data_IF_772239890108
#
_entry.id   IF_772239890108
#
_cell.length_a   1.000
_cell.length_b   1.000
_cell.length_c   1.000
_cell.angle_alpha   90.00
_cell.angle_beta   90.00
_cell.angle_gamma   90.00
#
_symmetry.space_group_name_H-M   'P 1'
#
loop_
_entity.id
_entity.type
_entity.pdbx_description
1 polymer ?
#
# COMPACT_ATOMS: atom_id res chain seq x y z
N UNK A 1 14.05 -6.89 -18.03
CA UNK A 1 14.35 -5.19 -17.43
C UNK A 1 12.85 -5.57 -17.30
N UNK A 2 12.80 -5.19 -15.50
CA UNK A 2 11.36 -4.72 -15.35
C UNK A 2 11.27 -3.45 -15.64
N UNK A 3 9.98 -3.31 -15.71
CA UNK A 3 9.42 -2.00 -16.38
C UNK A 3 9.24 -1.26 -15.03
N UNK A 4 9.72 0.06 -14.78
CA UNK A 4 9.38 1.30 -13.59
C UNK A 4 8.24 1.90 -13.81
N UNK A 5 7.62 2.13 -15.16
CA UNK A 5 6.04 2.65 -15.28
C UNK A 5 5.12 1.17 -15.00
N UNK A 6 5.39 0.50 -15.13
CA UNK A 6 4.33 -0.67 -14.92
C UNK A 6 4.14 -0.18 -13.41
N UNK A 7 5.37 -0.39 -12.57
CA UNK A 7 5.43 -0.26 -11.05
C UNK A 7 4.98 0.67 -10.70
N UNK A 8 5.25 1.93 -10.81
CA UNK A 8 4.36 3.14 -10.82
C UNK A 8 2.63 2.87 -11.28
N UNK A 9 2.32 2.80 -11.93
CA UNK A 9 1.54 2.41 -12.70
C UNK A 9 0.34 1.66 -11.66
N UNK A 10 0.48 0.98 -11.18
CA UNK A 10 0.70 -0.27 -9.98
C UNK A 10 0.20 0.61 -8.79
N UNK A 11 1.12 1.28 -8.61
CA UNK A 11 1.28 2.08 -6.97
C UNK A 11 -0.23 3.28 -7.31
N UNK A 12 0.06 4.11 -8.37
CA UNK A 12 -1.46 4.88 -8.48
C UNK A 12 -2.52 4.02 -8.56
N UNK A 13 -2.64 3.45 -9.42
CA UNK A 13 -4.28 2.24 -9.70
C UNK A 13 -4.28 1.60 -7.82
N UNK A 14 -3.53 1.45 -7.28
CA UNK A 14 -3.86 0.78 -5.68
C UNK A 14 -4.29 1.76 -4.85
N UNK A 15 -3.41 3.20 -5.17
CA UNK A 15 -3.67 4.57 -4.14
C UNK A 15 -5.22 4.58 -4.63
N UNK A 16 -5.77 4.60 -5.92
CA UNK A 16 -6.95 5.22 -6.56
C UNK A 16 -8.02 4.48 -5.70
N UNK A 17 -7.33 3.11 -5.83
CA UNK A 17 -8.83 2.00 -5.28
C UNK A 17 -9.24 2.08 -3.98
N UNK A 18 -7.98 2.14 -3.09
CA UNK A 18 -7.92 2.69 -1.30
C UNK A 18 -8.79 3.85 -0.92
N UNK A 19 -8.77 5.00 -2.10
CA UNK A 19 -9.38 6.36 -1.93
C UNK A 19 -10.92 5.98 -2.22
N UNK A 20 -11.23 5.25 -3.25
CA UNK A 20 -12.58 4.79 -3.63
C UNK A 20 -13.29 3.96 -2.31
N UNK A 21 -12.30 2.91 -2.12
CA UNK A 21 -13.20 2.00 -1.27
C UNK A 21 -13.60 2.59 0.42
N UNK A 22 -12.66 3.51 0.73
CA UNK A 22 -12.89 4.51 1.53
C UNK A 22 -13.15 5.83 1.92
N UNK A 23 -14.19 5.99 0.66
CA UNK A 23 -14.98 7.55 0.84
C UNK A 23 -16.20 7.07 1.52
N UNK A 24 -16.74 5.69 2.79
CA UNK A 24 -17.63 5.87 3.36
C UNK A 24 -17.39 6.97 4.57
N UNK A 25 -15.58 6.41 4.97
CA UNK A 25 -15.37 6.98 6.12
C UNK A 25 -15.02 6.16 7.23
N UNK A 26 -13.94 6.50 7.86
CA UNK A 26 -13.51 5.58 8.81
C UNK A 26 -14.73 4.84 9.45
N UNK A 27 -15.46 4.88 9.72
CA UNK A 27 -16.67 4.31 10.82
C UNK A 27 -17.03 3.20 9.91
N UNK A 28 -17.41 3.18 8.11
CA UNK A 28 -17.53 2.04 7.62
C UNK A 28 -16.12 1.42 7.39
N UNK A 29 -15.34 2.02 7.51
CA UNK A 29 -14.05 1.21 6.80
C UNK A 29 -13.86 -0.13 8.04
N UNK A 30 -13.99 0.66 9.52
CA UNK A 30 -14.36 -0.44 10.62
C UNK A 30 -15.35 -1.43 10.65
N UNK A 31 -16.28 -0.95 9.87
CA UNK A 31 -17.26 -2.05 10.34
C UNK A 31 -17.74 -2.98 8.85
N UNK A 32 -17.02 -3.00 7.70
CA UNK A 32 -16.86 -3.38 7.01
C UNK A 32 -15.60 -4.66 6.78
N UNK A 33 -15.62 -5.46 6.53
CA UNK A 33 -14.59 -6.78 6.27
C UNK A 33 -14.36 -6.48 4.86
N UNK A 34 -14.92 -6.45 4.03
CA UNK A 34 -14.36 -6.65 2.72
C UNK A 34 -13.94 -4.91 2.29
N UNK A 35 -14.39 -4.02 2.85
CA UNK A 35 -13.55 -2.83 2.53
C UNK A 35 -12.20 -2.68 3.49
N UNK A 36 -12.08 -3.49 4.43
CA UNK A 36 -11.12 -3.53 5.21
C UNK A 36 -9.91 -4.88 4.37
N UNK A 37 -10.27 -5.90 3.66
CA UNK A 37 -9.02 -6.32 2.59
C UNK A 37 -9.14 -6.04 1.89
N UNK A 38 -9.69 -5.24 1.08
CA UNK A 38 -8.82 -4.70 -0.20
C UNK A 38 -8.30 -3.27 0.32
N UNK A 39 -8.56 -2.66 1.27
CA UNK A 39 -7.42 -1.76 1.62
C UNK A 39 -6.45 -2.32 1.80
N UNK A 40 -5.57 -3.27 2.97
CA UNK A 40 -4.77 -4.25 3.37
C UNK A 40 -3.87 -4.82 1.70
N UNK A 41 -4.96 -5.10 0.99
CA UNK A 41 -4.28 -5.78 -0.66
C UNK A 41 -3.83 -4.99 -1.32
N UNK A 42 -4.30 -3.72 -1.02
CA UNK A 42 -4.12 -2.56 -1.84
C UNK A 42 -2.58 -1.97 -1.21
N UNK A 43 -2.67 -1.65 -0.06
CA UNK A 43 -1.28 -1.62 0.70
C UNK A 43 -0.29 -2.39 0.28
N UNK A 44 -0.48 -3.89 0.47
CA UNK A 44 -0.01 -4.79 0.04
C UNK A 44 1.15 -4.47 -1.51
N UNK A 45 0.06 -4.32 -2.07
CA UNK A 45 0.42 -3.85 -3.80
C UNK A 45 1.78 -3.00 -3.71
N UNK A 46 1.11 -1.89 -3.46
CA UNK A 46 2.04 -0.48 -3.25
C UNK A 46 3.52 -1.05 -2.79
N UNK A 47 3.33 -1.41 -1.27
CA UNK A 47 4.81 -2.17 -0.92
C UNK A 47 5.52 -2.75 -1.61
N UNK A 48 4.90 -3.72 -2.35
CA UNK A 48 5.63 -4.62 -3.27
C UNK A 48 6.08 -3.85 -4.48
N UNK A 49 5.12 -2.83 -4.89
CA UNK A 49 5.74 -2.59 -6.27
C UNK A 49 6.71 -1.36 -5.66
N UNK A 50 7.05 -0.83 -4.90
CA UNK A 50 7.53 0.34 -4.31
C UNK A 50 9.44 -0.37 -4.00
N UNK A 51 9.14 -1.18 -3.25
CA UNK A 51 10.61 -2.52 -3.81
C UNK A 51 11.23 -2.99 -4.75
N UNK A 52 10.09 -2.81 -5.74
CA UNK A 52 10.93 -2.88 -7.46
C UNK A 52 11.25 -2.11 -7.77
N UNK A 53 10.62 -0.84 -7.31
CA UNK A 53 11.88 0.28 -7.98
C UNK A 53 13.33 0.75 -7.75
N UNK A 54 13.62 1.10 -8.52
CA UNK A 54 15.37 1.33 -8.91
C UNK A 54 15.59 1.83 -7.71
N UNK A 55 16.70 1.85 -7.08
CA UNK A 55 17.51 2.56 -5.76
C UNK A 55 17.75 4.09 -6.25
N UNK A 56 18.47 4.36 -7.37
CA UNK A 56 18.11 5.30 -8.24
C UNK A 56 17.21 6.60 -8.02
N UNK A 57 15.81 5.75 -8.40
CA UNK A 57 14.68 6.93 -8.13
C UNK A 57 14.45 6.92 -6.84
N UNK A 58 14.40 5.87 -6.52
CA UNK A 58 14.08 5.88 -4.82
C UNK A 58 14.64 7.07 -4.22
N UNK A 59 16.29 7.39 -4.55
CA UNK A 59 17.20 8.04 -3.76
C UNK A 59 16.96 9.77 -4.22
N UNK A 60 16.10 9.75 -5.68
CA UNK A 60 15.81 10.83 -5.88
C UNK A 60 14.58 11.80 -5.29
N UNK A 61 13.88 10.73 -5.10
CA UNK A 61 12.99 11.06 -3.97
C UNK A 61 12.61 11.08 -2.47
N UNK A 62 13.72 11.96 -1.81
CA UNK A 62 13.80 11.50 -0.44
C UNK A 62 12.91 11.60 0.66
N UNK A 63 11.92 12.72 -0.01
CA UNK A 63 10.88 12.96 0.63
C UNK A 63 9.88 11.50 0.71
N UNK A 64 10.03 10.73 0.35
CA UNK A 64 8.84 9.77 0.38
C UNK A 64 9.43 8.88 1.74
N UNK A 65 8.36 7.90 2.25
CA UNK A 65 8.92 7.13 3.19
C UNK A 65 9.09 5.99 3.17
N UNK A 66 10.14 4.93 2.28
CA UNK A 66 10.65 4.50 1.14
C UNK A 66 10.30 2.95 1.86
N UNK A 67 11.52 3.26 2.99
CA UNK A 67 11.25 2.12 3.82
C UNK A 67 10.41 1.84 4.78
N UNK A 68 9.67 2.67 5.40
CA UNK A 68 7.68 2.31 5.88
C UNK A 68 7.35 2.10 4.78
N UNK A 69 7.13 2.27 3.75
CA UNK A 69 6.53 1.51 2.89
C UNK A 69 6.63 0.03 2.50
N UNK A 70 7.89 -0.34 2.12
CA UNK A 70 8.23 -1.71 1.93
C UNK A 70 8.21 -2.48 3.13
N UNK A 71 8.47 -1.56 4.50
CA UNK A 71 8.30 -2.44 5.81
C UNK A 71 6.48 -2.70 5.86
N UNK A 72 5.61 -1.90 5.70
CA UNK A 72 4.15 -1.92 5.82
C UNK A 72 3.78 -3.09 5.15
N UNK A 73 4.33 -3.45 4.21
CA UNK A 73 3.93 -5.17 3.33
C UNK A 73 4.48 -6.21 3.35
N UNK A 74 5.64 -6.17 4.56
CA UNK A 74 5.78 -6.99 5.60
C UNK A 74 4.95 -7.60 6.53
N UNK A 75 4.78 -6.70 7.26
CA UNK A 75 3.98 -6.11 8.60
C UNK A 75 2.36 -7.22 8.06
N UNK A 76 1.67 -6.29 7.09
CA UNK A 76 0.76 -7.27 6.46
C UNK A 76 0.56 -8.56 5.64
N UNK A 77 1.58 -8.89 5.51
CA UNK A 77 1.71 -10.47 4.66
C UNK A 77 1.82 -11.23 5.95
N UNK A 78 2.72 -11.15 6.60
CA UNK A 78 3.58 -11.87 8.13
C UNK A 78 2.96 -12.20 9.35
N UNK A 79 2.71 -10.86 9.77
CA UNK A 79 1.63 -10.65 10.95
C UNK A 79 0.19 -10.13 10.72
N UNK A 80 -0.71 -10.96 9.81
CA UNK A 80 -2.24 -10.30 9.50
C UNK A 80 -2.90 -10.42 10.58
N UNK A 81 -2.81 -11.41 11.64
CA UNK A 81 -3.72 -11.17 12.76
C UNK A 81 -3.53 -9.66 13.74
N UNK A 82 -2.43 -9.95 13.69
CA UNK A 82 -1.90 -8.69 14.54
C UNK A 82 -2.27 -7.05 13.92
N UNK A 83 -2.43 -7.06 12.39
CA UNK A 83 -3.09 -6.06 12.14
C UNK A 83 -3.55 -5.37 12.74
N UNK A 84 -3.31 -3.76 12.98
CA UNK A 84 -3.99 -2.76 13.28
C UNK A 84 -4.89 -2.33 12.58
N UNK A 85 -5.87 -2.25 12.89
CA UNK A 85 -7.08 -1.63 11.68
C UNK A 85 -7.38 0.14 12.02
N UNK A 86 -6.96 0.63 13.03
CA UNK A 86 -7.25 1.68 13.30
C UNK A 86 -5.65 2.57 12.85
N UNK A 87 -4.94 2.00 12.97
CA UNK A 87 -3.49 2.68 11.72
C UNK A 87 -3.40 2.37 10.19
N UNK A 88 -4.55 1.12 9.69
CA UNK A 88 -4.72 1.09 8.59
C UNK A 88 -5.26 2.28 7.96
#
# INVERSE_FOLDING_TARGET
MKDVSAYLKHIRESIVKIEKYTEGGQKTFLEDTMIQDSVIRNLEIIGEAARNLPVDLRKSHPEVPWRSITGMRNVLIHEYFGVDLDIV
#
